data_IF_171672797594
#
_entry.id   IF_171672797594
#
_cell.length_a   1.000
_cell.length_b   1.000
_cell.length_c   1.000
_cell.angle_alpha   90.00
_cell.angle_beta   90.00
_cell.angle_gamma   90.00
#
_symmetry.space_group_name_H-M   'P 1'
#
loop_
_entity.id
_entity.type
_entity.pdbx_description
1 polymer ?
#
# COMPACT_ATOMS: atom_id res chain seq x y z
N UNK A 1 6.37 -2.38 46.34
CA UNK A 1 6.13 -2.36 45.05
C UNK A 1 5.12 -3.21 44.74
N UNK A 2 4.99 -4.24 45.11
CA UNK A 2 4.24 -5.55 44.25
C UNK A 2 3.03 -5.42 43.68
N UNK A 3 2.04 -4.72 44.72
CA UNK A 3 0.80 -4.61 44.83
C UNK A 3 0.02 -3.63 43.17
N UNK A 4 0.67 -2.95 42.77
CA UNK A 4 0.86 -2.32 41.78
C UNK A 4 0.55 -2.98 40.58
N UNK A 5 1.39 -3.68 40.66
CA UNK A 5 1.74 -4.35 39.40
C UNK A 5 0.80 -5.83 39.76
N UNK A 6 0.79 -5.97 40.34
CA UNK A 6 -0.67 -7.43 40.73
C UNK A 6 -2.24 -6.66 40.25
N UNK A 7 -2.41 -5.58 40.62
CA UNK A 7 -3.28 -4.84 39.91
C UNK A 7 -3.43 -4.39 38.53
N UNK A 8 -2.39 -4.61 38.25
CA UNK A 8 -2.25 -4.15 36.43
C UNK A 8 -2.11 -5.21 35.85
N UNK A 9 -2.02 -6.13 36.50
CA UNK A 9 -1.99 -7.36 35.29
C UNK A 9 -3.81 -8.16 35.24
N UNK A 10 -4.03 -7.86 36.71
CA UNK A 10 -5.94 -8.44 36.79
C UNK A 10 -6.61 -7.38 36.07
N UNK A 11 -6.19 -6.00 36.16
CA UNK A 11 -6.95 -5.62 35.05
C UNK A 11 -6.66 -5.57 33.63
N UNK A 12 -5.79 -5.97 33.10
CA UNK A 12 -5.37 -6.17 32.04
C UNK A 12 -5.81 -7.18 31.59
N UNK A 13 -5.67 -8.44 32.31
CA UNK A 13 -6.59 -9.91 32.35
C UNK A 13 -7.69 -9.37 31.74
N UNK A 14 -8.66 -8.70 32.68
CA UNK A 14 -10.20 -8.37 32.92
C UNK A 14 -10.32 -7.50 31.42
N UNK A 15 -10.12 -6.81 31.13
CA UNK A 15 -10.48 -5.66 30.10
C UNK A 15 -9.96 -6.06 29.00
N UNK A 16 -8.48 -6.49 28.72
CA UNK A 16 -7.97 -6.63 27.18
C UNK A 16 -7.83 -8.17 26.48
N UNK A 17 -7.54 -9.04 27.90
CA UNK A 17 -7.79 -10.78 27.36
C UNK A 17 -8.91 -11.52 27.34
N UNK A 18 -10.45 -10.21 27.64
CA UNK A 18 -11.34 -11.09 27.81
C UNK A 18 -12.84 -10.23 27.08
N UNK A 19 -13.02 -8.94 27.78
CA UNK A 19 -13.75 -8.44 26.77
C UNK A 19 -13.50 -7.34 25.99
N UNK A 20 -12.36 -6.76 25.82
CA UNK A 20 -11.71 -5.82 24.47
C UNK A 20 -10.33 -6.96 23.88
N UNK A 21 -10.81 -8.27 23.81
CA UNK A 21 -9.82 -8.97 23.36
C UNK A 21 -9.27 -8.81 21.89
N UNK A 22 -10.01 -8.09 21.09
CA UNK A 22 -9.32 -7.38 19.84
C UNK A 22 -8.68 -6.29 19.46
N UNK A 23 -7.98 -6.15 20.61
CA UNK A 23 -6.96 -4.64 20.83
C UNK A 23 -5.34 -5.33 20.00
N UNK A 24 -5.24 -6.37 19.53
CA UNK A 24 -3.83 -6.63 18.87
C UNK A 24 -4.18 -6.83 17.44
N UNK A 25 -2.92 -6.58 16.41
CA UNK A 25 -3.20 -6.25 14.90
C UNK A 25 -3.47 -7.63 14.09
N UNK A 26 -3.39 -8.38 15.04
CA UNK A 26 -3.68 -9.67 14.28
C UNK A 26 -5.15 -10.24 14.49
N UNK A 27 -6.44 -9.45 15.07
CA UNK A 27 -7.67 -9.63 14.93
C UNK A 27 -8.35 -9.34 13.61
N UNK A 28 -7.84 -7.84 13.20
CA UNK A 28 -8.04 -7.18 12.28
C UNK A 28 -7.31 -7.96 10.95
N UNK A 29 -7.13 -9.13 10.17
CA UNK A 29 -6.50 -9.13 9.53
C UNK A 29 -6.82 -8.58 7.78
N UNK A 30 -5.90 -8.22 7.53
CA UNK A 30 -5.79 -7.61 6.36
C UNK A 30 -6.64 -5.81 6.35
N UNK A 31 -7.01 -5.34 7.80
CA UNK A 31 -6.90 -4.32 7.98
C UNK A 31 -5.74 -3.06 8.17
N UNK A 32 -6.13 -1.92 8.03
CA UNK A 32 -4.22 -1.32 7.94
C UNK A 32 -4.89 -1.62 9.62
N UNK A 33 -3.23 -1.39 10.00
CA UNK A 33 -3.09 -1.46 11.45
C UNK A 33 -3.44 -0.07 12.53
N UNK A 34 -3.09 1.49 11.82
CA UNK A 34 -4.06 2.38 11.98
C UNK A 34 -4.07 3.09 11.12
N UNK A 35 -5.49 3.72 11.51
CA UNK A 35 -5.86 5.07 10.70
C UNK A 35 -5.11 6.21 10.17
N UNK A 36 -3.78 5.56 11.10
CA UNK A 36 -2.28 6.85 10.75
C UNK A 36 -1.97 7.06 9.42
N UNK A 37 -2.85 6.99 8.51
CA UNK A 37 -2.17 7.51 7.50
C UNK A 37 -1.93 8.38 7.17
N UNK A 38 -3.00 9.59 7.68
CA UNK A 38 -2.90 10.90 7.80
C UNK A 38 -1.86 11.31 8.54
N UNK A 39 -2.15 10.33 9.25
CA UNK A 39 -0.63 10.84 10.85
C UNK A 39 0.88 10.14 10.18
N UNK A 40 0.64 9.34 9.67
CA UNK A 40 2.30 8.95 8.92
C UNK A 40 2.28 9.84 7.84
N UNK A 41 1.45 9.93 6.94
CA UNK A 41 2.08 10.72 5.97
C UNK A 41 2.14 12.00 6.62
N UNK A 42 1.36 12.99 7.18
CA UNK A 42 1.50 14.05 8.09
C UNK A 42 2.82 14.02 8.69
N UNK A 43 3.33 12.79 9.67
CA UNK A 43 4.57 12.45 10.15
C UNK A 43 5.87 12.10 9.08
N UNK A 44 5.71 12.03 8.43
CA UNK A 44 6.64 12.09 6.90
C UNK A 44 6.70 13.60 6.30
N UNK A 45 5.72 14.23 6.30
CA UNK A 45 5.98 15.28 5.75
C UNK A 45 6.26 16.30 6.37
N UNK A 46 5.98 16.33 8.31
CA UNK A 46 6.56 17.17 9.41
C UNK A 46 7.94 16.88 10.04
N UNK A 47 8.28 15.38 9.77
CA UNK A 47 9.68 15.01 9.81
C UNK A 47 10.61 15.37 8.75
N UNK A 48 10.17 15.11 7.19
CA UNK A 48 11.00 15.53 6.02
C UNK A 48 10.76 16.55 5.77
N UNK A 49 9.70 17.96 6.18
CA UNK A 49 9.32 19.09 5.65
C UNK A 49 9.11 19.69 6.71
N UNK A 50 9.68 20.13 7.95
CA UNK A 50 9.54 20.28 9.20
C UNK A 50 8.65 22.35 8.51
N UNK A 51 7.34 22.26 8.65
CA UNK A 51 6.17 23.37 8.53
C UNK A 51 6.43 24.27 9.99
N UNK A 52 7.02 23.62 11.04
CA UNK A 52 7.39 24.76 11.75
C UNK A 52 8.05 25.67 11.24
N UNK A 53 9.14 25.43 10.40
CA UNK A 53 9.75 26.57 10.11
C UNK A 53 9.65 26.91 8.45
N UNK A 54 9.49 28.12 7.66
CA UNK A 54 9.28 28.67 6.88
C UNK A 54 10.66 28.17 5.64
N UNK A 55 10.20 27.00 4.79
CA UNK A 55 10.99 26.40 4.50
C UNK A 55 11.55 27.51 2.92
N UNK A 56 12.96 27.63 2.42
CA UNK A 56 13.23 28.03 1.46
C UNK A 56 12.76 27.92 0.45
N UNK A 57 12.52 28.45 -0.70
CA UNK A 57 12.12 28.60 -1.96
C UNK A 57 12.56 27.21 -2.64
N UNK A 58 14.07 27.35 -2.76
CA UNK A 58 14.98 26.04 -3.28
C UNK A 58 14.46 24.86 -2.47
N UNK A 59 14.57 24.79 -1.14
CA UNK A 59 14.16 23.40 -0.54
C UNK A 59 12.70 22.85 -0.99
N UNK A 60 11.89 23.68 -0.63
CA UNK A 60 10.53 23.60 -1.45
C UNK A 60 10.52 23.14 -2.84
N UNK A 61 11.05 23.24 -4.06
CA UNK A 61 11.40 22.89 -5.71
C UNK A 61 11.68 21.58 -5.52
N UNK A 62 12.80 21.12 -4.36
CA UNK A 62 13.64 19.80 -4.29
C UNK A 62 12.39 18.83 -4.07
N UNK A 63 11.77 19.51 -2.80
CA UNK A 63 10.94 18.72 -2.38
C UNK A 63 9.53 17.66 -3.01
N UNK A 64 9.04 18.83 -3.64
CA UNK A 64 7.96 18.72 -5.20
C UNK A 64 8.46 17.49 -5.72
N UNK A 65 10.22 18.00 -6.47
CA UNK A 65 10.55 16.89 -7.32
C UNK A 65 10.79 15.27 -6.89
N UNK A 66 10.87 15.48 -5.05
CA UNK A 66 11.24 14.44 -5.02
C UNK A 66 10.28 13.29 -4.45
N UNK A 67 8.83 14.11 -4.31
CA UNK A 67 7.38 13.32 -4.05
C UNK A 67 7.02 13.14 -5.65
N UNK A 68 7.10 13.91 -6.53
CA UNK A 68 6.67 13.47 -7.72
C UNK A 68 7.48 12.26 -8.62
N UNK A 69 8.60 12.38 -8.49
CA UNK A 69 9.88 11.36 -8.33
C UNK A 69 9.46 9.90 -7.58
N UNK A 70 9.19 9.70 -6.82
CA UNK A 70 8.46 8.93 -5.92
C UNK A 70 7.28 8.66 -6.73
N UNK A 71 6.52 9.24 -6.43
CA UNK A 71 5.32 9.09 -7.19
C UNK A 71 5.01 8.04 -8.92
N UNK A 72 5.88 9.03 -9.52
CA UNK A 72 6.36 8.18 -10.93
C UNK A 72 7.04 6.75 -10.60
N UNK A 73 7.81 6.60 -10.28
CA UNK A 73 8.63 4.68 -10.05
C UNK A 73 7.50 4.17 -9.53
N UNK A 74 6.36 4.55 -8.93
CA UNK A 74 5.48 3.59 -8.94
C UNK A 74 4.66 2.94 -9.77
N UNK A 75 4.01 4.21 -10.93
CA UNK A 75 4.02 3.94 -12.39
C UNK A 75 4.38 2.60 -13.41
N UNK A 76 5.88 3.14 -13.04
CA UNK A 76 6.69 2.27 -13.59
C UNK A 76 6.42 0.62 -12.89
N UNK A 77 6.53 0.78 -11.83
CA UNK A 77 6.88 -0.77 -11.25
C UNK A 77 5.30 -1.26 -11.27
N UNK A 78 4.60 -0.20 -11.53
CA UNK A 78 3.04 -0.70 -12.00
C UNK A 78 3.19 -1.46 -13.44
N UNK A 79 3.62 -0.87 -13.92
CA UNK A 79 3.72 -1.02 -15.50
C UNK A 79 4.59 -2.52 -15.92
N UNK A 80 5.82 -2.74 -15.12
CA UNK A 80 6.42 -3.69 -14.91
C UNK A 80 5.65 -4.90 -14.55
N UNK A 81 4.73 -4.91 -13.03
CA UNK A 81 4.36 -5.71 -12.44
C UNK A 81 3.25 -6.41 -13.51
N UNK A 82 2.47 -5.28 -14.24
CA UNK A 82 0.94 -5.63 -15.41
C UNK A 82 2.39 -6.65 -16.06
N UNK A 83 3.65 -6.54 -16.91
CA UNK A 83 3.96 -7.62 -17.56
C UNK A 83 4.42 -8.75 -17.09
N UNK A 84 4.14 -9.06 -15.87
CA UNK A 84 4.33 -9.89 -14.90
C UNK A 84 3.11 -11.25 -14.93
N UNK A 85 1.95 -10.74 -15.78
CA UNK A 85 1.31 -11.67 -15.61
C UNK A 85 0.91 -12.59 -15.47
N UNK A 86 0.57 -11.87 -13.77
CA UNK A 86 0.33 -12.78 -13.12
C UNK A 86 -1.37 -13.13 -12.66
N UNK A 87 -1.40 -13.80 -12.57
CA UNK A 87 -3.38 -14.64 -12.42
C UNK A 87 -4.06 -13.47 -11.54
N UNK A 88 -5.22 -13.31 -11.31
CA UNK A 88 -6.23 -12.55 -10.62
C UNK A 88 -7.47 -12.90 -10.33
N UNK A 89 -7.74 -12.71 -9.29
CA UNK A 89 -9.30 -13.39 -8.56
C UNK A 89 -9.74 -11.89 -8.54
N UNK A 90 -11.17 -11.78 -9.15
CA UNK A 90 -12.10 -10.83 -9.08
C UNK A 90 -13.63 -11.02 -7.72
N UNK A 91 -13.74 -10.69 -6.86
CA UNK A 91 -14.91 -10.51 -6.05
C UNK A 91 -15.43 -9.40 -5.98
N UNK A 92 -16.82 -9.16 -6.32
CA UNK A 92 -17.62 -8.10 -6.37
C UNK A 92 -18.10 -7.92 -5.13
N UNK A 93 -17.91 -6.58 -4.30
CA UNK A 93 -18.85 -6.28 -2.62
C UNK A 93 -19.39 -5.02 -2.87
N UNK A 94 -20.43 -5.06 -3.10
CA UNK A 94 -21.27 -3.29 -3.56
C UNK A 94 -20.96 -2.47 -4.47
N UNK A 95 -20.55 -1.37 -4.18
CA UNK A 95 -19.68 -0.71 -4.79
C UNK A 95 -17.56 -0.50 -4.65
N UNK A 96 -17.66 -1.47 -4.37
CA UNK A 96 -16.07 -1.75 -4.55
C UNK A 96 -15.91 -3.38 -5.36
N UNK A 97 -14.50 -3.59 -5.78
CA UNK A 97 -13.98 -4.90 -6.27
C UNK A 97 -12.70 -5.16 -5.52
N UNK A 98 -12.85 -6.54 -5.17
CA UNK A 98 -11.46 -6.97 -4.35
C UNK A 98 -10.84 -7.60 -5.81
N UNK A 99 -9.36 -7.81 -5.99
CA UNK A 99 -8.34 -8.61 -6.33
C UNK A 99 -7.53 -9.07 -6.14
N UNK A 100 -7.54 -10.17 -6.09
CA UNK A 100 -6.55 -11.19 -5.24
C UNK A 100 -5.77 -11.38 -6.74
N UNK A 101 -4.13 -11.55 -5.61
CA UNK A 101 -3.11 -11.39 -6.30
C UNK A 101 -1.81 -12.11 -5.77
N UNK A 102 -1.02 -12.61 -6.36
CA UNK A 102 -0.05 -13.68 -5.95
C UNK A 102 0.79 -12.74 -5.51
N UNK A 103 1.96 -13.00 -4.32
CA UNK A 103 2.75 -12.56 -4.09
C UNK A 103 4.01 -13.10 -4.24
N UNK A 104 5.54 -11.85 -3.98
CA UNK A 104 6.40 -12.26 -4.69
C UNK A 104 6.87 -12.17 -6.21
N UNK A 105 7.48 -13.34 -6.39
CA UNK A 105 7.77 -14.04 -8.01
C UNK A 105 6.57 -14.55 -7.65
N UNK A 106 5.63 -15.40 -7.82
CA UNK A 106 4.57 -16.66 -8.01
C UNK A 106 3.71 -15.76 -8.86
N UNK A 107 3.18 -16.03 -10.16
CA UNK A 107 2.17 -16.21 -11.07
C UNK A 107 1.11 -16.79 -11.21
N UNK A 108 0.69 -17.61 -10.13
CA UNK A 108 -0.57 -18.07 -10.16
C UNK A 108 -0.43 -18.61 -8.73
N UNK A 109 -1.84 -18.15 -9.06
CA UNK A 109 -3.21 -18.04 -7.45
C UNK A 109 -4.09 -19.43 -7.81
N UNK A 110 -5.25 -19.76 -6.98
CA UNK A 110 -6.33 -20.43 -7.15
C UNK A 110 -7.04 -20.31 -5.79
N UNK A 111 -8.68 -20.39 -6.22
CA UNK A 111 -9.89 -19.93 -5.43
C UNK A 111 -9.60 -21.19 -4.46
N UNK A 112 -9.30 -22.04 -4.15
CA UNK A 112 -9.07 -22.87 -3.21
C UNK A 112 -8.21 -22.23 -2.01
N UNK A 113 -6.93 -21.83 -2.61
CA UNK A 113 -6.24 -21.10 -2.36
C UNK A 113 -6.23 -19.70 -0.81
N UNK A 114 -6.80 -18.77 -2.01
CA UNK A 114 -7.48 -17.85 -1.39
C UNK A 114 -8.03 -18.31 -0.81
N UNK A 115 -9.38 -19.10 -0.47
CA UNK A 115 -10.27 -19.15 0.90
C UNK A 115 -9.74 -19.65 1.60
N UNK A 116 -8.68 -20.63 2.07
CA UNK A 116 -7.81 -21.26 2.98
C UNK A 116 -7.37 -20.60 3.26
N UNK A 117 -6.41 -19.01 2.72
CA UNK A 117 -5.48 -18.43 3.06
C UNK A 117 -6.48 -17.11 4.11
N UNK A 118 -7.67 -16.89 3.87
CA UNK A 118 -8.63 -16.14 4.74
C UNK A 118 -9.58 -16.53 5.45
N UNK A 119 -9.68 -17.59 5.34
CA UNK A 119 -10.45 -18.52 6.55
C UNK A 119 -9.79 -19.33 7.40
N UNK A 120 -7.98 -19.11 7.48
CA UNK A 120 -7.32 -19.45 8.06
C UNK A 120 -6.83 -19.15 9.23
N UNK A 121 -6.85 -19.95 10.17
CA UNK A 121 -6.98 -19.93 12.08
C UNK A 121 -5.27 -19.85 12.42
N UNK A 122 -4.83 -19.07 12.64
CA UNK A 122 -2.74 -18.98 13.04
C UNK A 122 -3.41 -19.50 14.44
N UNK A 123 -2.57 -20.47 14.15
CA UNK A 123 -2.25 -21.08 15.57
C UNK A 123 -0.51 -21.02 16.39
N UNK A 124 0.32 -20.49 15.00
CA UNK A 124 1.34 -20.31 15.50
C UNK A 124 2.00 -18.85 14.69
N UNK A 125 3.00 -18.34 14.91
CA UNK A 125 3.55 -16.94 14.11
C UNK A 125 4.19 -17.46 13.15
N UNK A 126 4.67 -18.53 13.18
CA UNK A 126 6.00 -18.82 11.67
C UNK A 126 4.66 -19.68 10.81
N UNK A 127 3.59 -19.90 10.93
CA UNK A 127 2.40 -20.43 10.30
C UNK A 127 1.88 -18.58 9.65
N UNK A 128 1.78 -18.06 10.61
CA UNK A 128 1.45 -16.96 10.22
C UNK A 128 2.07 -16.02 8.94
N UNK A 129 3.57 -16.13 9.77
CA UNK A 129 4.60 -15.20 8.60
C UNK A 129 4.85 -15.81 6.89
N UNK A 130 4.44 -17.31 7.25
CA UNK A 130 4.58 -18.40 6.29
C UNK A 130 3.70 -17.84 5.06
N UNK A 131 2.33 -18.09 5.17
CA UNK A 131 1.51 -17.73 4.48
C UNK A 131 0.20 -16.37 4.34
N UNK A 132 0.16 -16.10 5.69
CA UNK A 132 -0.33 -14.19 5.24
C UNK A 132 0.26 -13.26 4.49
N UNK A 133 1.61 -13.49 4.13
CA UNK A 133 2.25 -12.65 2.50
C UNK A 133 2.24 -13.44 1.35
N UNK A 134 1.61 -14.43 1.15
CA UNK A 134 0.91 -15.19 0.11
C UNK A 134 0.31 -14.60 -0.97
N UNK A 135 -0.64 -13.55 -0.37
CA UNK A 135 -1.37 -13.18 -1.09
C UNK A 135 -2.00 -11.83 -1.21
N UNK A 136 -1.68 -10.72 -2.08
CA UNK A 136 -2.28 -9.71 -1.97
C UNK A 136 -3.80 -9.46 -2.23
N UNK A 137 -4.21 -8.66 -1.40
CA UNK A 137 -5.62 -8.14 -1.72
C UNK A 137 -5.86 -6.53 -2.41
N UNK A 138 -6.20 -6.43 -3.13
CA UNK A 138 -6.77 -5.27 -4.04
C UNK A 138 -7.95 -4.42 -4.25
N UNK A 139 -8.33 -3.47 -3.61
CA UNK A 139 -9.71 -2.82 -3.49
C UNK A 139 -9.60 -2.14 -4.12
N UNK A 140 -10.74 -1.91 -5.38
CA UNK A 140 -10.68 -0.50 -6.27
C UNK A 140 -12.29 -0.42 -6.01
N UNK A 141 -12.58 1.03 -5.70
CA UNK A 141 -14.17 1.05 -6.45
C UNK A 141 -14.63 0.70 -7.64
N UNK A 142 -15.77 0.56 -7.91
CA UNK A 142 -16.19 0.09 -8.54
C UNK A 142 -16.05 1.70 -9.76
N UNK A 143 -16.27 3.21 -9.15
CA UNK A 143 -16.37 3.95 -10.20
C UNK A 143 -14.62 4.23 -10.68
N UNK A 144 -14.67 4.11 -11.92
CA UNK A 144 -13.38 4.27 -12.31
C UNK A 144 -12.98 5.20 -12.11
N UNK A 145 -13.34 6.50 -12.10
CA UNK A 145 -12.59 7.47 -12.03
C UNK A 145 -11.99 7.98 -10.71
N UNK A 146 -12.58 7.17 -9.91
CA UNK A 146 -11.92 7.02 -8.48
C UNK A 146 -11.05 6.11 -7.78
N UNK A 147 -10.26 5.28 -8.83
CA UNK A 147 -9.51 4.32 -8.74
C UNK A 147 -7.95 4.87 -7.51
N UNK A 148 -7.97 6.33 -7.52
CA UNK A 148 -7.21 6.73 -6.73
C UNK A 148 -7.37 6.17 -4.65
N UNK A 149 -8.97 6.02 -4.91
CA UNK A 149 -9.10 5.81 -3.29
C UNK A 149 -8.60 4.01 -2.85
N UNK A 150 -8.30 3.36 -4.10
CA UNK A 150 -8.07 1.84 -4.06
C UNK A 150 -6.87 1.62 -2.96
N UNK A 151 -7.33 0.73 -2.05
CA UNK A 151 -6.61 -0.04 -1.33
C UNK A 151 -5.49 -1.20 -1.60
N UNK A 152 -4.75 -1.70 -0.86
CA UNK A 152 -3.87 -2.94 -1.31
C UNK A 152 -3.19 -3.48 0.45
N UNK A 153 -3.44 -4.89 0.47
CA UNK A 153 -2.66 -5.34 1.58
C UNK A 153 -1.66 -5.85 1.63
N UNK A 154 -0.56 -5.18 0.82
CA UNK A 154 0.41 -4.88 0.47
C UNK A 154 1.73 -4.35 1.56
N UNK A 155 2.57 -4.50 2.07
CA UNK A 155 3.96 -3.82 2.85
C UNK A 155 3.58 -2.61 2.85
N UNK A 156 4.01 -2.28 1.29
CA UNK A 156 4.60 -0.84 0.64
C UNK A 156 3.27 -0.25 0.84
N UNK A 157 1.89 -0.44 0.65
CA UNK A 157 1.21 -0.02 0.75
C UNK A 157 0.58 0.94 2.34
N UNK A 158 0.71 -0.22 3.52
CA UNK A 158 0.60 -0.01 4.40
C UNK A 158 1.52 1.22 4.98
N UNK A 159 2.49 1.29 4.36
CA UNK A 159 3.98 2.21 4.48
C UNK A 159 3.48 3.67 3.96
N UNK A 160 2.66 3.63 2.58
CA UNK A 160 2.93 4.77 1.64
C UNK A 160 1.58 4.99 1.55
N UNK A 161 0.47 4.38 1.51
CA UNK A 161 -0.59 4.50 1.12
C UNK A 161 -0.99 4.69 -0.50
N UNK A 162 0.16 3.82 -1.17
CA UNK A 162 0.21 3.54 -2.68
C UNK A 162 1.18 2.53 -2.91
N UNK A 163 0.74 1.70 -4.07
CA UNK A 163 1.52 0.73 -3.96
C UNK A 163 1.94 0.12 -5.65
N UNK A 164 2.77 -0.46 -6.04
CA UNK A 164 3.00 -0.65 -7.29
C UNK A 164 1.20 -2.09 -7.82
N UNK A 165 0.57 -2.64 -7.26
CA UNK A 165 -0.22 -3.42 -7.41
C UNK A 165 -1.58 -2.35 -7.25
N UNK A 166 -1.58 -1.46 -6.74
CA UNK A 166 -3.18 -0.40 -7.21
C UNK A 166 -2.42 0.14 -8.62
N UNK A 167 -1.54 1.04 -8.49
CA UNK A 167 -1.02 1.19 -10.01
C UNK A 167 -1.41 0.30 -10.85
N UNK A 168 -1.05 -0.91 -10.78
CA UNK A 168 -0.69 -1.82 -11.50
C UNK A 168 -1.79 -2.70 -12.15
N UNK A 169 -2.98 -2.79 -11.44
CA UNK A 169 -4.39 -3.18 -11.33
C UNK A 169 -5.03 -2.23 -12.44
N UNK A 170 -5.05 -1.16 -12.04
CA UNK A 170 -5.60 -0.05 -12.80
C UNK A 170 -5.41 0.36 -13.82
N UNK A 171 -3.85 -0.06 -14.55
CA UNK A 171 -3.54 0.06 -15.90
C UNK A 171 -3.81 -1.45 -16.26
N UNK A 172 -3.82 -1.91 -15.93
CA UNK A 172 -4.52 -3.57 -16.42
C UNK A 172 -6.09 -3.43 -17.20
N UNK A 173 -6.68 -2.59 -16.00
CA UNK A 173 -8.29 -2.32 -16.42
C UNK A 173 -8.58 -1.39 -17.16
N UNK A 174 -7.48 -1.22 -17.71
CA UNK A 174 -7.52 0.55 -18.41
C UNK A 174 -8.24 2.06 -17.47
N UNK A 175 -8.20 2.06 -16.34
CA UNK A 175 -8.53 2.99 -15.88
C UNK A 175 -7.58 4.48 -15.69
N UNK A 176 -6.40 4.03 -15.96
CA UNK A 176 -5.14 5.27 -15.73
C UNK A 176 -4.33 4.71 -16.74
N UNK A 177 -4.23 5.84 -17.42
CA UNK A 177 -2.86 5.40 -18.94
C UNK A 177 -1.36 5.46 -17.74
N UNK A 178 -0.61 5.19 -17.93
CA UNK A 178 1.15 5.00 -17.50
C UNK A 178 1.69 6.26 -18.49
N UNK A 179 1.78 7.12 -17.89
CA UNK A 179 3.17 8.15 -18.69
C UNK A 179 3.72 7.63 -19.62
N UNK A 180 4.32 7.77 -20.52
CA UNK A 180 5.07 7.86 -21.65
C UNK A 180 6.53 7.11 -21.33
N UNK A 181 7.03 7.92 -20.79
CA UNK A 181 8.31 7.91 -19.68
C UNK A 181 8.42 6.59 -18.88
N UNK A 182 7.14 5.78 -18.39
CA UNK A 182 6.99 4.40 -17.27
C UNK A 182 6.66 3.36 -18.59
N UNK A 183 6.92 3.52 -20.06
CA UNK A 183 6.71 2.23 -20.92
C UNK A 183 8.00 1.95 -21.02
N UNK A 184 8.91 2.70 -21.40
CA UNK A 184 10.29 2.77 -21.24
C UNK A 184 11.22 2.01 -20.74
N UNK A 185 11.13 2.19 -19.79
CA UNK A 185 12.07 2.44 -18.54
C UNK A 185 12.46 1.05 -18.23
N UNK A 186 13.89 0.07 -17.76
CA UNK A 186 14.20 -0.91 -17.47
C UNK A 186 14.65 -0.96 -16.25
N UNK A 187 14.76 -1.66 -15.39
CA UNK A 187 15.06 -1.53 -14.22
C UNK A 187 16.94 -1.44 -13.98
N UNK A 188 17.06 -0.46 -13.36
CA UNK A 188 18.59 -0.23 -13.33
C UNK A 188 19.17 1.32 -13.96
N UNK A 189 18.46 1.80 -15.26
CA UNK A 189 18.64 3.11 -15.58
C UNK A 189 18.93 4.25 -15.01
N UNK A 190 19.87 4.05 -14.61
CA UNK A 190 19.74 6.55 -14.08
C UNK A 190 19.57 6.79 -14.83
N UNK A 191 18.74 7.79 -14.83
CA UNK A 191 17.75 8.84 -15.29
C UNK A 191 18.84 9.72 -15.18
N UNK A 192 18.76 10.28 -16.26
CA UNK A 192 19.35 12.01 -16.74
C UNK A 192 18.45 12.90 -16.79
N UNK A 193 18.15 13.37 -15.55
CA UNK A 193 16.93 14.40 -15.62
C UNK A 193 17.53 15.67 -16.50
N UNK A 194 16.64 15.28 -18.18
CA UNK A 194 17.45 16.51 -18.92
C UNK A 194 15.87 17.46 -18.45
N UNK A 195 16.38 18.76 -18.03
CA UNK A 195 15.82 19.34 -17.82
C UNK A 195 15.62 20.53 -19.22
N UNK A 196 14.86 20.02 -19.98
CA UNK A 196 14.23 20.65 -21.06
C UNK A 196 13.81 22.28 -20.90
N UNK A 197 14.62 23.37 -20.54
CA UNK A 197 14.55 24.77 -20.69
C UNK A 197 13.62 25.37 -21.99
N UNK A 198 13.11 24.58 -22.75
CA UNK A 198 12.54 24.94 -23.90
C UNK A 198 11.03 24.37 -24.07
N UNK A 199 10.41 24.41 -23.72
CA UNK A 199 8.72 24.20 -23.57
C UNK A 199 7.56 24.41 -22.28
N UNK A 200 7.90 25.60 -22.29
CA UNK A 200 6.35 26.25 -21.04
C UNK A 200 5.05 25.76 -20.88
N UNK A 201 4.55 25.27 -22.08
CA UNK A 201 3.21 24.97 -21.89
C UNK A 201 2.49 23.62 -22.36
N UNK A 202 2.17 23.07 -21.82
CA UNK A 202 0.88 22.16 -21.51
C UNK A 202 0.50 21.48 -20.03
N UNK A 203 0.12 21.58 -19.12
CA UNK A 203 -0.82 21.38 -17.91
C UNK A 203 -2.29 21.39 -18.31
N UNK A 204 -3.44 20.71 -18.56
CA UNK A 204 -4.33 21.01 -17.77
C UNK A 204 -4.58 19.50 -16.66
#
# INVERSE_FOLDING_TARGET
MVKKESNFIEYFQNEWLTIHNAWYEGVGHFTPSANNALEATNNIIKKKNTLGERLLLSRVKVLAFEIVEKWSKCYERGYQWVKSSKSIFSTECDNLVQYDIPAGEETKITNVGIDVVKKMKWYTFDQYQKKAFTIWSVTLPVDKLKWLDGVCTCAAFFKKYMCKHVVGMTIRLDHCKPPPAAKNAKIGDKKIVVVDHQNPKKCY
#
